data_IF_046687379583
#
_entry.id   IF_046687379583
#
_cell.length_a   1.000
_cell.length_b   1.000
_cell.length_c   1.000
_cell.angle_alpha   90.00
_cell.angle_beta   90.00
_cell.angle_gamma   90.00
#
_symmetry.space_group_name_H-M   'P 1'
#
loop_
_entity.id
_entity.type
_entity.pdbx_description
1 polymer ?
#
# COMPACT_ATOMS: atom_id res chain seq x y z
N UNK A 1 7.08 6.47 -15.37
CA UNK A 1 5.44 6.39 -15.48
C UNK A 1 4.85 6.28 -13.81
N UNK A 2 4.28 7.27 -13.65
CA UNK A 2 4.01 6.89 -12.03
C UNK A 2 3.08 5.83 -11.92
N UNK A 3 3.43 4.97 -11.73
CA UNK A 3 1.67 3.39 -11.50
C UNK A 3 1.02 3.99 -10.21
N UNK A 4 -0.12 4.24 -11.07
CA UNK A 4 -1.70 4.82 -9.60
C UNK A 4 -1.64 3.56 -9.06
N UNK A 5 -1.24 3.70 -7.69
CA UNK A 5 -1.96 2.92 -6.81
C UNK A 5 -3.14 2.32 -6.50
N UNK A 6 -4.16 1.19 -6.47
CA UNK A 6 -5.01 0.82 -6.56
C UNK A 6 -5.29 0.12 -5.73
N UNK A 7 -6.53 -0.39 -4.98
CA UNK A 7 -6.84 -1.69 -3.67
C UNK A 7 -6.35 -2.91 -4.65
N UNK A 8 -6.00 -3.77 -3.85
CA UNK A 8 -5.70 -5.14 -4.47
C UNK A 8 -4.04 -5.21 -4.02
N UNK A 9 -3.34 -3.67 -4.84
CA UNK A 9 -2.04 -4.07 -5.84
C UNK A 9 -0.71 -4.11 -4.17
N UNK A 10 0.25 -5.18 -4.67
CA UNK A 10 1.27 -5.32 -3.76
C UNK A 10 2.13 -4.27 -3.22
N UNK A 11 2.23 -3.76 -2.34
CA UNK A 11 3.50 -2.26 -2.15
C UNK A 11 4.34 -2.92 -1.36
N UNK A 12 5.49 -2.31 -1.60
CA UNK A 12 6.67 -1.82 -0.38
C UNK A 12 6.33 -0.26 -0.09
N UNK A 13 6.56 -0.54 1.25
CA UNK A 13 6.32 0.74 1.93
C UNK A 13 8.24 1.29 2.55
N UNK A 14 8.21 2.66 2.46
CA UNK A 14 9.66 3.17 2.25
C UNK A 14 10.16 2.08 3.38
N UNK A 15 9.84 1.99 4.66
CA UNK A 15 10.47 1.21 5.62
C UNK A 15 10.63 -0.59 5.46
N UNK A 16 10.35 -0.80 4.09
CA UNK A 16 10.19 -2.23 3.50
C UNK A 16 9.30 -2.86 4.08
N UNK A 17 8.38 -2.53 4.65
CA UNK A 17 7.15 -3.38 4.93
C UNK A 17 6.71 -3.65 3.79
N UNK A 18 6.08 -5.03 3.26
CA UNK A 18 5.78 -5.80 2.28
C UNK A 18 4.31 -5.56 2.44
N UNK A 19 3.15 -5.33 2.24
CA UNK A 19 1.90 -5.60 1.99
C UNK A 19 0.93 -5.27 1.18
N UNK A 20 -0.34 -5.41 1.06
CA UNK A 20 -1.66 -5.03 0.02
C UNK A 20 -2.26 -4.17 0.67
N UNK A 21 -2.61 -3.04 -0.52
CA UNK A 21 -3.49 -2.13 -0.42
C UNK A 21 -4.95 -3.04 -0.16
N UNK A 22 -5.78 -2.48 0.97
CA UNK A 22 -7.03 -2.67 1.18
C UNK A 22 -8.15 -1.12 0.97
N UNK A 23 -7.48 -0.15 1.14
CA UNK A 23 -8.21 1.07 0.80
C UNK A 23 -7.31 2.86 0.70
N UNK A 24 -7.45 3.12 -0.38
CA UNK A 24 -6.59 4.51 -0.49
C UNK A 24 -7.22 5.66 -0.89
N UNK A 25 -7.27 6.68 0.03
CA UNK A 25 -8.00 7.98 0.25
C UNK A 25 -6.56 9.02 -0.07
N UNK A 26 -6.79 10.17 -0.66
CA UNK A 26 -6.17 11.13 -1.24
C UNK A 26 -4.56 11.44 0.04
N UNK A 27 -4.78 11.22 1.06
CA UNK A 27 -3.50 11.52 2.15
C UNK A 27 -3.36 10.48 2.85
N UNK A 28 -3.73 9.37 2.50
CA UNK A 28 -3.93 8.15 3.40
C UNK A 28 -4.07 6.93 2.82
N UNK A 29 -3.19 5.76 3.79
CA UNK A 29 -3.89 4.58 2.61
C UNK A 29 -3.63 3.00 3.64
N UNK A 30 -4.47 2.34 3.68
CA UNK A 30 -5.01 0.93 4.53
C UNK A 30 -4.29 0.24 3.85
N UNK A 31 -3.08 -1.02 4.28
CA UNK A 31 -2.36 -1.75 3.66
C UNK A 31 -2.83 -2.91 5.31
N UNK A 32 -3.35 -4.23 4.15
CA UNK A 32 -3.31 -5.46 5.45
C UNK A 32 -1.77 -5.61 5.10
N UNK A 33 -1.40 -6.91 6.10
CA UNK A 33 -0.06 -7.53 5.94
C UNK A 33 -0.95 -8.77 6.83
N UNK A 34 -2.35 -9.08 7.20
CA UNK A 34 -2.68 -10.27 7.10
C UNK A 34 -3.84 -10.47 7.36
N UNK A 35 -5.12 -11.50 7.35
CA UNK A 35 -6.32 -11.14 7.47
C UNK A 35 -7.05 -9.95 8.70
N UNK A 36 -6.38 -10.24 9.33
CA UNK A 36 -7.10 -9.15 10.98
C UNK A 36 -6.39 -8.16 10.61
N UNK A 37 -4.98 -7.71 9.78
CA UNK A 37 -4.30 -6.40 10.94
C UNK A 37 -4.04 -5.64 9.35
N UNK A 38 -5.03 -4.29 10.07
CA UNK A 38 -4.88 -3.01 8.60
C UNK A 38 -3.99 -2.22 9.55
N UNK A 39 -3.06 -1.59 8.41
CA UNK A 39 -2.23 -0.69 9.24
C UNK A 39 -2.23 0.81 7.82
N UNK A 40 -2.99 1.71 8.87
CA UNK A 40 -3.06 3.07 8.25
C UNK A 40 -1.22 3.60 8.03
N UNK A 41 -1.26 4.18 7.08
CA UNK A 41 0.01 5.11 6.60
C UNK A 41 -0.47 6.27 5.29
N UNK A 42 0.31 7.49 5.72
CA UNK A 42 0.46 8.11 4.93
C UNK A 42 0.83 7.78 3.35
N UNK A 43 0.04 8.96 2.06
CA UNK A 43 -0.01 7.93 1.08
C UNK A 43 1.76 8.30 0.96
N UNK A 44 2.66 9.05 0.86
CA UNK A 44 3.79 9.61 0.77
C UNK A 44 4.66 8.41 1.17
N UNK A 45 4.39 7.49 2.49
CA UNK A 45 5.43 6.55 2.96
C UNK A 45 5.00 5.22 1.49
N UNK A 46 4.28 5.18 0.86
CA UNK A 46 4.59 4.11 -0.17
C UNK A 46 6.28 4.62 -0.88
N UNK A 47 6.99 3.65 -1.45
CA UNK A 47 8.17 3.45 -1.85
C UNK A 47 7.76 3.21 -3.30
N UNK A 48 7.17 1.92 -3.49
CA UNK A 48 7.35 1.08 -4.76
C UNK A 48 5.93 -0.06 -4.81
N UNK A 49 5.50 -0.09 -6.34
CA UNK A 49 4.19 -1.32 -6.56
C UNK A 49 5.36 -2.76 -6.45
N UNK A 50 5.37 -3.49 -5.55
CA UNK A 50 5.68 -5.01 -5.54
C UNK A 50 5.51 -5.48 -6.60
N UNK A 51 3.82 -5.78 -7.13
CA UNK A 51 3.03 -6.37 -8.05
C UNK A 51 1.95 -6.07 -8.34
N UNK A 52 1.10 -6.30 -9.87
CA UNK A 52 0.29 -5.80 -10.09
C UNK A 52 -0.26 -6.98 -10.64
N UNK A 53 -1.04 -7.39 -9.83
CA UNK A 53 -2.29 -8.89 -9.67
C UNK A 53 -3.15 -7.90 -11.73
#
# INVERSE_FOLDING_TARGET
MQQSLSKGDKIVTIGGLHGEIDSIDESKVVIKTSENNRLTFDRRAIRELADKG
#
